data_IF_770990716059
#
_entry.id   IF_770990716059
#
_cell.length_a   1.000
_cell.length_b   1.000
_cell.length_c   1.000
_cell.angle_alpha   90.00
_cell.angle_beta   90.00
_cell.angle_gamma   90.00
#
_symmetry.space_group_name_H-M   'P 1'
#
loop_
_entity.id
_entity.type
_entity.pdbx_description
1 polymer ?
#
# COMPACT_ATOMS: atom_id res chain seq x y z
N UNK A 1 7.85 7.14 5.12
CA UNK A 1 7.24 8.44 5.87
C UNK A 1 6.39 8.42 6.76
N UNK A 2 5.77 7.27 7.03
CA UNK A 2 4.37 7.28 7.95
C UNK A 2 4.63 5.87 8.80
N UNK A 3 3.92 5.92 9.90
CA UNK A 3 4.24 4.53 10.56
C UNK A 3 3.81 3.26 9.75
N UNK A 4 3.04 3.38 9.21
CA UNK A 4 1.82 2.39 8.01
C UNK A 4 2.66 1.85 7.35
N UNK A 5 3.40 3.01 6.63
CA UNK A 5 4.46 2.54 5.66
C UNK A 5 5.78 1.72 5.85
N UNK A 6 6.16 1.96 7.44
CA UNK A 6 6.93 1.18 8.00
C UNK A 6 6.23 -0.39 8.67
N UNK A 7 5.29 -0.21 8.87
CA UNK A 7 4.73 -1.69 9.88
C UNK A 7 4.59 -2.37 7.89
N UNK A 8 3.92 -1.98 6.86
CA UNK A 8 3.54 -2.66 5.55
C UNK A 8 5.21 -3.28 5.36
N UNK A 9 6.54 -2.33 4.85
CA UNK A 9 7.52 -2.90 4.99
C UNK A 9 8.44 -3.75 5.81
N UNK A 10 7.84 -3.92 7.29
CA UNK A 10 8.18 -4.78 8.00
C UNK A 10 7.47 -6.12 7.57
N UNK A 11 6.48 -6.27 7.36
CA UNK A 11 5.26 -7.40 7.00
C UNK A 11 5.96 -8.03 5.99
N UNK A 12 6.46 -7.19 4.68
CA UNK A 12 6.55 -7.42 3.36
C UNK A 12 8.03 -8.13 4.14
N UNK A 13 9.32 -7.42 4.73
CA UNK A 13 10.20 -8.40 5.21
C UNK A 13 9.73 -10.27 5.82
N UNK A 14 9.12 -10.00 6.55
CA UNK A 14 8.19 -10.99 7.39
C UNK A 14 8.04 -12.16 6.55
N UNK A 15 6.81 -11.87 5.61
CA UNK A 15 6.51 -12.37 4.02
C UNK A 15 7.87 -13.02 3.48
N UNK A 16 8.36 -12.37 2.96
CA UNK A 16 9.41 -12.60 1.89
C UNK A 16 10.61 -13.50 2.31
N UNK A 17 10.91 -13.47 3.48
CA UNK A 17 11.87 -14.24 4.03
C UNK A 17 11.01 -15.89 4.44
N UNK A 18 9.54 -15.91 4.71
CA UNK A 18 9.19 -17.49 5.01
C UNK A 18 9.00 -17.88 2.96
N UNK A 19 8.67 -16.90 2.44
CA UNK A 19 8.43 -17.24 0.61
C UNK A 19 10.42 -17.85 -0.04
N UNK A 20 11.19 -17.07 0.49
CA UNK A 20 12.57 -17.26 -0.15
C UNK A 20 12.46 -19.25 0.04
N UNK A 21 12.90 -18.69 2.04
CA UNK A 21 12.53 -20.56 2.65
C UNK A 21 11.84 -21.56 1.45
N UNK A 22 11.24 -21.27 1.54
CA UNK A 22 9.97 -22.30 0.88
C UNK A 22 10.53 -22.44 -0.49
N UNK A 23 10.32 -21.38 -1.56
CA UNK A 23 11.15 -21.54 -2.40
C UNK A 23 12.47 -22.41 -2.92
N UNK A 24 13.49 -21.78 -2.07
CA UNK A 24 15.23 -22.88 -2.08
C UNK A 24 14.57 -24.32 -1.59
N UNK A 25 13.53 -24.55 -0.52
CA UNK A 25 13.72 -25.67 -0.10
C UNK A 25 12.50 -26.52 -1.55
N UNK A 26 11.92 -26.18 -2.04
CA UNK A 26 11.33 -26.57 -3.25
C UNK A 26 11.79 -27.04 -4.49
N UNK A 27 12.99 -25.83 -4.90
CA UNK A 27 13.80 -25.71 -6.19
C UNK A 27 14.56 -27.02 -5.20
N UNK A 28 15.32 -27.14 -4.17
CA UNK A 28 16.01 -28.24 -3.73
C UNK A 28 15.88 -29.37 -4.25
N UNK A 29 14.20 -29.65 -3.60
CA UNK A 29 13.65 -30.95 -4.04
C UNK A 29 13.96 -31.39 -5.45
N UNK A 30 13.22 -30.22 -6.07
CA UNK A 30 13.02 -30.37 -7.62
C UNK A 30 14.60 -30.96 -7.77
N UNK A 31 15.70 -30.07 -8.21
CA UNK A 31 16.96 -30.51 -8.40
C UNK A 31 17.51 -31.88 -7.77
N UNK A 32 17.30 -32.13 -6.52
CA UNK A 32 17.27 -33.66 -6.13
C UNK A 32 16.59 -34.76 -6.97
N UNK A 33 15.68 -34.72 -7.16
CA UNK A 33 14.34 -35.44 -7.95
C UNK A 33 15.43 -35.54 -9.70
N UNK A 34 15.30 -34.69 -9.88
CA UNK A 34 16.41 -34.44 -11.65
C UNK A 34 17.60 -35.38 -11.34
N UNK A 35 18.56 -35.22 -10.17
CA UNK A 35 19.92 -35.46 -9.99
C UNK A 35 19.69 -37.05 -9.43
N UNK A 36 18.36 -37.27 -8.93
CA UNK A 36 18.75 -39.02 -8.30
C UNK A 36 17.69 -39.76 -9.84
N UNK A 37 17.28 -39.45 -9.76
CA UNK A 37 16.28 -39.87 -10.47
C UNK A 37 15.97 -40.06 -11.84
N UNK A 38 16.91 -39.82 -12.22
CA UNK A 38 17.02 -39.39 -14.03
C UNK A 38 17.38 -40.78 -14.31
N UNK A 39 16.73 -41.89 -15.56
CA UNK A 39 17.05 -42.85 -16.10
C UNK A 39 18.65 -43.49 -15.98
N UNK A 40 18.77 -42.90 -15.86
CA UNK A 40 20.26 -43.50 -15.80
C UNK A 40 21.05 -44.04 -14.44
N UNK A 41 20.46 -42.93 -13.90
CA UNK A 41 21.08 -43.37 -12.12
C UNK A 41 20.19 -44.22 -11.55
N UNK A 42 18.68 -44.21 -12.06
CA UNK A 42 17.30 -44.76 -11.38
C UNK A 42 16.73 -45.58 -12.75
N UNK A 43 17.11 -46.78 -12.70
CA UNK A 43 16.36 -47.27 -14.17
C UNK A 43 14.88 -48.08 -14.06
N UNK A 44 14.92 -48.51 -12.68
CA UNK A 44 13.48 -49.14 -12.22
C UNK A 44 12.23 -47.90 -11.52
N UNK A 45 11.66 -47.74 -11.58
CA UNK A 45 10.74 -47.45 -10.53
C UNK A 45 10.33 -47.69 -9.42
N UNK A 46 9.87 -47.19 -8.26
CA UNK A 46 9.25 -47.80 -7.36
C UNK A 46 8.13 -47.35 -7.29
N UNK A 47 7.20 -48.71 -6.97
CA UNK A 47 5.49 -48.54 -7.20
C UNK A 47 5.07 -48.19 -5.77
N UNK A 48 5.46 -47.57 -4.84
CA UNK A 48 4.53 -46.97 -4.03
C UNK A 48 3.43 -46.12 -4.65
N UNK A 49 2.30 -45.41 -4.10
CA UNK A 49 1.30 -45.19 -4.87
C UNK A 49 0.99 -43.73 -3.45
N UNK A 50 0.95 -44.14 -2.01
CA UNK A 50 0.55 -43.06 -0.71
C UNK A 50 1.56 -43.32 0.01
N UNK A 51 1.40 -42.05 1.05
CA UNK A 51 2.01 -41.94 1.80
C UNK A 51 1.23 -41.19 3.27
N UNK A 52 0.09 -41.49 3.78
CA UNK A 52 -0.43 -40.95 4.88
C UNK A 52 -0.05 -40.12 5.69
N UNK A 53 1.37 -40.57 6.53
CA UNK A 53 2.56 -39.72 7.38
C UNK A 53 3.05 -38.63 6.83
N UNK A 54 3.57 -38.43 6.00
CA UNK A 54 3.99 -38.05 4.56
C UNK A 54 3.05 -36.75 4.42
N UNK A 55 2.04 -36.89 3.82
CA UNK A 55 0.62 -35.99 3.78
C UNK A 55 0.32 -35.22 4.94
N UNK A 56 0.23 -35.81 6.29
CA UNK A 56 0.31 -35.14 6.96
C UNK A 56 0.89 -34.43 7.23
N UNK A 57 2.43 -34.47 7.42
CA UNK A 57 3.38 -33.62 7.35
C UNK A 57 3.31 -32.15 6.40
N UNK A 58 3.36 -32.44 5.14
CA UNK A 58 3.12 -31.14 4.07
C UNK A 58 1.87 -30.69 4.14
N UNK A 59 0.89 -31.19 5.18
CA UNK A 59 -0.62 -30.15 4.99
C UNK A 59 -0.65 -29.69 6.36
N UNK A 60 -0.01 -30.01 7.85
CA UNK A 60 0.48 -29.28 8.88
C UNK A 60 1.27 -28.44 8.86
N UNK A 61 2.27 -28.62 7.96
CA UNK A 61 3.92 -27.32 8.08
C UNK A 61 3.14 -26.30 7.60
N UNK A 62 2.48 -26.36 5.90
CA UNK A 62 2.34 -25.00 5.26
C UNK A 62 0.91 -24.26 6.36
N UNK A 63 0.46 -24.75 6.38
CA UNK A 63 -0.84 -24.46 7.48
C UNK A 63 -0.41 -23.57 8.93
N UNK A 64 0.77 -24.42 9.20
CA UNK A 64 1.78 -23.28 10.99
C UNK A 64 1.99 -22.28 10.51
N UNK A 65 2.84 -22.29 9.13
CA UNK A 65 3.71 -21.13 8.59
C UNK A 65 2.33 -20.49 8.14
N UNK A 66 1.40 -20.60 7.55
CA UNK A 66 -0.15 -19.25 7.11
C UNK A 66 -0.28 -18.93 8.68
N UNK A 67 -0.73 -19.67 9.62
CA UNK A 67 -1.15 -19.22 10.97
C UNK A 67 0.33 -18.10 12.00
N UNK A 68 1.24 -18.41 11.85
CA UNK A 68 2.18 -17.55 12.14
C UNK A 68 2.02 -15.98 11.15
N UNK A 69 2.34 -16.18 9.75
CA UNK A 69 2.15 -15.39 9.11
C UNK A 69 1.31 -14.37 9.24
N UNK A 70 0.42 -14.56 9.67
CA UNK A 70 -1.37 -14.39 9.86
C UNK A 70 -1.24 -13.48 10.96
N UNK A 71 -0.45 -13.50 12.21
CA UNK A 71 -0.43 -12.80 13.63
C UNK A 71 0.02 -11.40 13.32
N UNK A 72 0.77 -11.32 12.55
CA UNK A 72 1.86 -9.64 12.27
C UNK A 72 0.77 -8.84 11.40
N UNK A 73 0.31 -9.83 9.97
CA UNK A 73 -1.01 -9.23 9.18
C UNK A 73 -2.04 -9.08 9.70
N UNK A 74 -2.79 -9.52 10.94
CA UNK A 74 -3.54 -9.15 11.67
C UNK A 74 -3.95 -7.85 12.20
N UNK A 75 -2.67 -8.36 13.20
CA UNK A 75 -1.69 -6.85 14.03
C UNK A 75 -1.88 -5.29 13.00
N UNK A 76 -1.34 -5.41 12.46
CA UNK A 76 -0.74 -4.06 11.07
C UNK A 76 -1.96 -3.84 10.32
N UNK A 77 -3.10 -4.69 10.00
CA UNK A 77 -4.08 -4.51 9.54
C UNK A 77 -5.24 -3.63 10.76
N UNK A 78 -5.30 -4.09 11.68
CA UNK A 78 -6.02 -3.57 12.40
C UNK A 78 -5.73 -1.84 12.95
N UNK A 79 -4.56 -1.78 13.48
CA UNK A 79 -3.85 -0.70 13.64
C UNK A 79 -3.58 0.36 11.75
N UNK A 80 -3.87 -0.14 11.06
CA UNK A 80 -4.35 0.71 9.85
C UNK A 80 -5.66 1.80 9.73
N UNK A 81 -6.37 0.70 10.78
CA UNK A 81 -8.05 1.41 10.64
C UNK A 81 -8.39 1.88 12.21
N UNK A 82 -7.39 2.02 12.52
CA UNK A 82 -7.60 3.27 13.97
C UNK A 82 -7.78 4.32 13.61
N UNK A 83 -8.78 4.89 13.55
CA UNK A 83 -8.81 6.67 13.68
C UNK A 83 -9.19 7.69 14.71
N UNK A 84 -7.91 8.11 14.83
CA UNK A 84 -7.51 9.02 15.86
C UNK A 84 -7.82 10.17 15.69
N UNK A 85 -8.46 11.24 16.64
CA UNK A 85 -8.91 12.32 15.94
C UNK A 85 -7.87 13.45 15.12
N UNK A 86 -8.45 13.82 13.64
CA UNK A 86 -7.44 14.46 13.08
C UNK A 86 -7.42 16.25 13.76
N UNK A 87 -6.53 16.05 13.34
CA UNK A 87 -6.47 18.54 13.16
C UNK A 87 -6.86 18.73 11.85
N UNK A 88 -6.73 18.50 11.04
CA UNK A 88 -7.04 18.78 9.64
C UNK A 88 -8.00 17.78 8.48
N UNK A 89 -9.10 17.97 8.15
CA UNK A 89 -9.52 16.91 7.04
C UNK A 89 -9.10 17.44 5.67
N UNK A 90 -8.99 16.89 4.88
CA UNK A 90 -8.89 16.97 3.44
C UNK A 90 -9.61 16.15 2.71
N UNK A 91 -10.52 16.76 1.76
CA UNK A 91 -11.19 15.96 0.91
C UNK A 91 -10.72 16.37 -0.21
N UNK A 92 -10.64 14.75 -1.26
CA UNK A 92 -9.68 14.80 -2.12
C UNK A 92 -11.00 14.11 -4.08
N UNK A 93 -10.87 14.90 -4.31
CA UNK A 93 -12.31 14.48 -5.54
C UNK A 93 -11.16 13.99 -6.91
N UNK A 94 -11.14 13.21 -7.11
CA UNK A 94 -11.37 12.25 -8.49
C UNK A 94 -11.89 12.88 -9.98
N UNK A 95 -11.31 13.85 -10.64
CA UNK A 95 -12.13 13.82 -12.06
C UNK A 95 -11.21 13.55 -13.31
N UNK A 96 -11.88 13.32 -14.72
CA UNK A 96 -11.02 13.03 -15.53
C UNK A 96 -9.90 14.53 -16.17
N UNK A 97 -8.92 14.60 -16.36
CA UNK A 97 -8.05 13.43 -15.97
C UNK A 97 -6.71 14.49 -14.32
N UNK A 98 -7.80 14.71 -13.59
CA UNK A 98 -7.04 15.65 -12.35
C UNK A 98 -7.56 15.64 -11.13
N UNK A 99 -7.05 15.94 -10.46
CA UNK A 99 -7.19 16.17 -8.64
C UNK A 99 -7.69 17.26 -8.19
N UNK A 100 -8.91 17.30 -7.88
CA UNK A 100 -9.48 18.46 -6.87
C UNK A 100 -9.38 18.44 -5.41
N UNK A 101 -8.43 19.17 -4.83
CA UNK A 101 -8.45 19.11 -3.23
C UNK A 101 -9.30 20.48 -2.17
N UNK A 102 -9.89 19.64 -1.31
CA UNK A 102 -10.63 20.65 -0.54
C UNK A 102 -10.01 21.22 0.80
N UNK A 103 -9.91 21.96 1.76
CA UNK A 103 -9.76 21.87 2.44
C UNK A 103 -10.83 22.43 3.34
N UNK A 104 -11.51 21.68 4.47
CA UNK A 104 -12.74 22.32 4.66
C UNK A 104 -12.60 22.73 6.17
N UNK A 105 -11.57 22.15 7.04
CA UNK A 105 -11.34 22.76 8.51
C UNK A 105 -10.61 23.85 8.75
N UNK A 106 -9.56 24.21 7.47
CA UNK A 106 -8.15 24.87 7.94
C UNK A 106 -8.83 26.28 7.98
N UNK A 107 -9.75 27.39 7.82
CA UNK A 107 -10.03 28.62 7.55
C UNK A 107 -11.23 28.91 8.46
N UNK A 108 -10.87 29.29 9.77
CA UNK A 108 -11.72 29.83 10.86
C UNK A 108 -10.67 31.35 11.14
N UNK A 109 -10.48 32.71 9.85
CA UNK A 109 -9.30 33.56 10.96
C UNK A 109 -10.16 34.19 11.92
N UNK A 110 -9.67 34.61 13.07
CA UNK A 110 -10.30 34.97 14.16
C UNK A 110 -11.38 36.68 14.42
N UNK A 111 -11.75 36.87 12.88
CA UNK A 111 -11.87 38.27 12.78
C UNK A 111 -12.83 38.42 11.45
N UNK A 112 -13.58 37.24 10.55
CA UNK A 112 -14.46 37.23 10.18
C UNK A 112 -15.19 35.93 9.57
N UNK A 113 -16.24 35.91 10.07
CA UNK A 113 -16.85 34.69 9.57
C UNK A 113 -17.30 34.16 8.12
N UNK A 114 -15.63 33.78 7.70
CA UNK A 114 -15.32 33.67 6.32
C UNK A 114 -14.96 32.17 6.36
N UNK A 115 -16.46 31.11 6.55
CA UNK A 115 -16.03 29.81 5.76
C UNK A 115 -15.92 29.79 4.58
N UNK A 116 -15.05 29.96 4.07
CA UNK A 116 -14.36 29.36 3.01
C UNK A 116 -13.38 28.22 2.99
N UNK A 117 -13.70 27.30 2.44
CA UNK A 117 -12.52 26.14 2.47
C UNK A 117 -12.07 26.74 1.33
N UNK A 118 -10.53 26.13 1.21
CA UNK A 118 -9.31 26.36 0.04
C UNK A 118 -9.92 25.04 -0.70
N UNK A 119 -10.18 25.41 -1.76
CA UNK A 119 -10.83 24.56 -2.86
C UNK A 119 -9.78 24.97 -4.18
N UNK A 120 -8.73 23.56 -4.85
CA UNK A 120 -7.90 23.90 -6.34
C UNK A 120 -7.38 23.28 -6.70
N UNK A 121 -7.50 22.81 -8.09
CA UNK A 121 -7.67 22.05 -8.92
C UNK A 121 -5.54 21.55 -8.87
N UNK A 122 -5.83 20.12 -9.45
CA UNK A 122 -3.87 19.77 -9.29
C UNK A 122 -3.91 19.10 -10.89
N UNK A 123 -3.55 19.54 -11.81
CA UNK A 123 -3.27 19.12 -13.31
C UNK A 123 -1.45 18.59 -13.22
N UNK A 124 -1.28 17.72 -14.24
CA UNK A 124 0.33 17.34 -14.35
C UNK A 124 0.41 18.12 -15.00
N UNK A 125 2.08 18.47 -14.60
CA UNK A 125 2.71 19.46 -15.35
C UNK A 125 3.22 19.15 -16.74
N UNK A 126 2.89 19.79 -17.65
CA UNK A 126 3.59 19.43 -19.39
C UNK A 126 5.05 18.99 -19.60
N UNK A 127 5.36 18.28 -20.27
CA UNK A 127 7.13 18.34 -21.09
C UNK A 127 7.36 19.95 -20.75
N UNK A 128 7.47 20.88 -21.61
CA UNK A 128 7.38 22.04 -21.66
C UNK A 128 7.79 23.05 -20.50
N UNK A 129 6.87 22.80 -19.69
CA UNK A 129 6.89 23.55 -18.66
C UNK A 129 7.83 22.83 -17.24
N UNK A 130 7.73 21.98 -17.16
CA UNK A 130 9.25 20.88 -16.41
C UNK A 130 10.37 21.52 -16.24
N UNK A 131 10.89 22.46 -15.34
CA UNK A 131 12.35 23.14 -14.72
C UNK A 131 13.23 21.58 -14.68
N UNK A 132 14.52 21.97 -14.73
CA UNK A 132 15.59 21.27 -14.77
C UNK A 132 15.12 20.68 -13.19
N UNK A 133 15.84 19.19 -13.21
CA UNK A 133 15.58 18.08 -12.10
C UNK A 133 13.94 18.18 -11.37
N UNK A 134 12.91 18.75 -12.22
CA UNK A 134 11.86 18.00 -11.78
C UNK A 134 11.34 16.65 -12.77
N UNK A 135 10.39 16.08 -12.00
CA UNK A 135 9.90 14.47 -12.71
C UNK A 135 9.14 14.54 -13.24
N UNK A 136 9.16 14.15 -15.14
CA UNK A 136 8.13 13.74 -15.62
C UNK A 136 7.54 13.01 -15.25
N UNK A 137 5.94 13.34 -15.35
CA UNK A 137 4.53 12.72 -15.84
C UNK A 137 4.54 12.45 -13.87
N UNK A 138 4.84 13.20 -13.16
CA UNK A 138 4.80 13.18 -11.75
C UNK A 138 4.60 14.61 -10.55
N UNK A 139 5.10 15.40 -11.63
CA UNK A 139 5.18 17.01 -11.02
C UNK A 139 4.44 17.74 -11.31
N UNK A 140 2.93 18.30 -10.46
CA UNK A 140 1.90 19.03 -11.04
C UNK A 140 2.01 20.58 -10.33
N UNK A 141 0.60 21.45 -11.10
CA UNK A 141 0.94 22.60 -10.88
C UNK A 141 0.73 23.27 -9.35
N UNK A 142 -0.22 22.92 -8.79
CA UNK A 142 -0.53 22.93 -7.31
C UNK A 142 -0.54 21.82 -6.37
N UNK A 143 0.39 21.76 -5.68
CA UNK A 143 0.52 20.51 -4.59
C UNK A 143 -0.29 20.34 -3.21
N UNK A 144 -0.56 19.23 -2.69
CA UNK A 144 -1.27 19.49 -1.40
C UNK A 144 -0.19 19.57 -0.54
N UNK A 145 -0.63 20.36 0.55
CA UNK A 145 0.68 20.93 1.59
C UNK A 145 -0.10 20.37 2.66
N UNK A 146 0.66 20.04 3.53
CA UNK A 146 0.01 19.19 5.21
C UNK A 146 1.39 19.08 5.96
N UNK A 147 0.63 19.48 6.96
CA UNK A 147 1.71 19.47 8.84
C UNK A 147 2.42 17.92 8.67
N UNK A 148 3.40 18.27 9.28
CA UNK A 148 4.13 16.71 9.85
C UNK A 148 3.66 16.62 11.22
N UNK A 149 3.88 15.47 12.03
CA UNK A 149 3.32 15.05 13.26
C UNK A 149 2.17 15.13 13.52
N UNK A 150 1.34 14.93 12.59
CA UNK A 150 0.16 15.71 12.97
C UNK A 150 -0.92 14.38 12.71
N UNK A 151 -2.23 14.10 12.66
CA UNK A 151 -3.15 13.26 12.31
C UNK A 151 -4.07 14.00 11.08
N UNK A 152 -4.18 13.83 9.92
CA UNK A 152 -4.58 14.09 9.05
C UNK A 152 -5.79 13.23 8.59
N UNK A 153 -7.21 13.68 8.36
CA UNK A 153 -7.91 12.82 7.72
C UNK A 153 -8.05 13.28 6.08
N UNK A 154 -8.38 12.03 5.49
CA UNK A 154 -8.21 12.44 4.03
C UNK A 154 -9.54 11.68 3.71
N UNK A 155 -10.56 12.31 2.96
CA UNK A 155 -11.63 11.85 2.36
C UNK A 155 -11.73 11.76 0.72
N UNK A 156 -11.93 10.73 0.59
CA UNK A 156 -11.46 9.90 -0.98
C UNK A 156 -13.28 10.19 -1.59
N UNK A 157 -12.87 10.78 -2.90
CA UNK A 157 -14.41 10.08 -3.89
C UNK A 157 -13.54 10.48 -5.22
N UNK A 158 -14.62 10.36 -5.95
CA UNK A 158 -14.91 10.74 -7.55
C UNK A 158 -16.04 11.60 -7.66
N UNK A 159 -15.89 12.37 -8.86
CA UNK A 159 -16.98 12.96 -9.71
C UNK A 159 -17.75 12.28 -10.67
N UNK A 160 -17.08 11.68 -11.23
CA UNK A 160 -17.43 11.11 -12.61
C UNK A 160 -17.07 9.12 -12.57
N UNK A 161 -15.93 8.61 -12.72
CA UNK A 161 -15.32 7.38 -12.70
C UNK A 161 -14.63 6.91 -11.83
N UNK A 162 -13.95 5.61 -11.73
CA UNK A 162 -13.32 4.85 -10.88
C UNK A 162 -11.99 5.57 -11.21
N UNK A 163 -10.81 6.34 -9.85
CA UNK A 163 -9.72 6.68 -9.55
C UNK A 163 -9.39 6.13 -8.39
N UNK A 164 -8.11 6.31 -8.09
CA UNK A 164 -7.40 5.57 -7.13
C UNK A 164 -6.37 6.50 -6.67
N UNK A 165 -6.34 7.08 -5.67
CA UNK A 165 -5.57 8.18 -4.57
C UNK A 165 -4.74 7.53 -4.25
N UNK A 166 -2.92 7.35 -4.59
CA UNK A 166 -2.25 6.48 -4.03
C UNK A 166 -0.68 7.38 -3.58
N UNK A 167 -0.36 7.11 -2.95
CA UNK A 167 1.37 7.89 -2.33
C UNK A 167 1.87 6.61 -2.39
N UNK A 168 2.81 6.23 -2.62
CA UNK A 168 3.48 4.53 -1.83
C UNK A 168 4.37 4.73 -0.84
N UNK A 169 4.89 6.34 -0.79
CA UNK A 169 6.07 6.39 -0.04
C UNK A 169 5.29 6.54 1.48
N UNK A 170 4.01 7.04 1.49
CA UNK A 170 3.19 7.40 2.68
C UNK A 170 2.46 5.87 2.97
N UNK A 171 2.72 5.28 1.96
CA UNK A 171 2.07 3.68 2.50
C UNK A 171 0.20 3.87 2.35
N UNK A 172 0.04 4.85 1.37
CA UNK A 172 -1.55 4.78 1.17
C UNK A 172 -1.72 4.24 -0.20
N UNK A 173 -3.03 3.59 -0.51
CA UNK A 173 -3.75 3.93 -2.06
C UNK A 173 -4.95 3.42 -1.26
N UNK A 174 -6.42 4.14 -2.20
CA UNK A 174 -7.71 3.95 -1.77
C UNK A 174 -8.36 4.59 -2.75
N UNK A 175 -9.50 3.58 -3.15
CA UNK A 175 -10.28 3.96 -4.14
C UNK A 175 -11.15 5.53 -4.47
N UNK A 176 -11.20 6.09 -5.30
CA UNK A 176 -12.12 6.97 -5.47
C UNK A 176 -13.28 6.83 -6.03
N UNK A 177 -14.42 6.57 -5.82
CA UNK A 177 -15.51 5.77 -6.26
C UNK A 177 -17.01 6.79 -6.38
N UNK A 178 -17.04 7.38 -7.57
CA UNK A 178 -18.56 7.99 -7.59
C UNK A 178 -19.86 7.66 -6.38
N UNK A 179 -20.24 8.00 -5.92
CA UNK A 179 -21.01 7.87 -4.65
C UNK A 179 -20.85 7.83 -3.26
N UNK A 180 -19.75 7.35 -2.96
CA UNK A 180 -18.90 6.87 -2.05
C UNK A 180 -18.01 7.37 -1.71
N UNK A 181 -17.93 7.86 -0.31
CA UNK A 181 -17.12 8.77 0.18
C UNK A 181 -15.88 7.73 1.14
N UNK A 182 -14.85 7.49 0.65
CA UNK A 182 -13.65 6.81 1.51
C UNK A 182 -13.09 7.39 2.64
N UNK A 183 -12.30 7.11 3.50
CA UNK A 183 -11.98 7.29 4.66
C UNK A 183 -10.27 6.92 5.02
N UNK A 184 -9.43 7.65 4.56
CA UNK A 184 -8.71 6.74 5.31
C UNK A 184 -7.50 8.24 6.56
N UNK A 185 -6.54 7.66 7.43
CA UNK A 185 -6.01 8.85 8.43
C UNK A 185 -4.42 8.67 7.88
N UNK A 186 -3.79 9.84 7.88
CA UNK A 186 -1.91 9.75 7.43
C UNK A 186 -1.70 10.52 8.67
N UNK A 187 -0.28 10.42 8.99
CA UNK A 187 0.70 10.52 10.20
C UNK A 187 2.26 10.71 9.41
N UNK A 188 2.51 11.78 8.88
CA UNK A 188 3.34 11.80 8.42
C UNK A 188 4.93 12.83 9.67
N UNK A 189 6.00 11.27 9.18
CA UNK A 189 6.91 11.33 10.35
C UNK A 189 8.21 12.47 10.20
N UNK A 190 8.06 13.18 8.65
CA UNK A 190 9.44 14.18 8.23
C UNK A 190 8.78 15.01 7.04
N UNK A 191 9.22 16.29 6.88
CA UNK A 191 9.28 16.64 5.84
C UNK A 191 9.68 16.51 4.66
N UNK A 192 8.80 16.79 3.49
CA UNK A 192 9.49 16.46 2.66
C UNK A 192 8.85 16.24 1.45
N UNK A 193 8.92 16.35 -0.20
CA UNK A 193 7.80 15.94 -0.97
C UNK A 193 7.44 14.66 -1.27
N UNK A 194 6.49 13.82 -1.51
CA UNK A 194 6.08 12.88 -1.64
C UNK A 194 5.12 12.58 -2.84
N UNK A 195 5.33 11.61 -4.08
CA UNK A 195 4.79 11.66 -5.02
C UNK A 195 3.92 10.77 -5.14
N UNK A 196 3.06 10.56 -6.17
CA UNK A 196 2.11 9.71 -6.05
C UNK A 196 1.35 9.62 -7.09
N UNK A 197 0.49 8.49 -7.78
CA UNK A 197 -0.12 8.53 -8.95
C UNK A 197 -1.27 7.39 -9.14
#
# INVERSE_FOLDING_TARGET
ATPVMEGIINFHHDLMYFLIIITIFVCWILFRIIFMFSENKNPIAETFVHGSTIEIIWTSIPALILLIIAIPSFALLYSMDEIIYPLITIKVIGSQWYWTYEYSDCFSFENEDINESLIFDSYMLQEDDLKLGQFRLLEVDNRVIVPTYTHIRILITASDVLHSWAIPSLGIKLDACPGRLNQTSMFIKREGVFYGQ
#
